data_IF_711923371851
#
_entry.id   IF_711923371851
#
_cell.length_a   1.000
_cell.length_b   1.000
_cell.length_c   1.000
_cell.angle_alpha   90.00
_cell.angle_beta   90.00
_cell.angle_gamma   90.00
#
_symmetry.space_group_name_H-M   'P 1'
#
loop_
_entity.id
_entity.type
_entity.pdbx_description
1 polymer ?
#
# COMPACT_ATOMS: atom_id res chain seq x y z
N UNK A 1 13.25 77.71 34.02
CA UNK A 1 11.84 76.63 33.85
C UNK A 1 10.94 77.04 32.80
N UNK A 2 10.50 75.79 32.34
CA UNK A 2 9.41 75.84 31.10
C UNK A 2 9.74 76.85 30.00
N UNK A 3 8.86 76.43 28.58
CA UNK A 3 8.26 75.47 27.81
C UNK A 3 7.18 76.54 27.45
N UNK A 4 7.15 75.84 26.02
CA UNK A 4 6.04 76.20 25.24
C UNK A 4 5.87 77.26 24.20
N UNK A 5 5.50 77.22 23.07
CA UNK A 5 4.72 76.34 22.11
C UNK A 5 5.15 76.45 20.86
N UNK A 6 4.84 76.14 20.02
CA UNK A 6 4.52 75.66 18.32
C UNK A 6 5.24 74.93 17.63
N UNK A 7 4.21 73.45 17.01
CA UNK A 7 3.44 73.62 16.04
C UNK A 7 3.42 73.20 14.52
N UNK A 8 3.22 71.94 13.99
CA UNK A 8 3.10 71.98 12.82
C UNK A 8 4.26 71.07 11.92
N UNK A 9 3.52 70.49 10.75
CA UNK A 9 4.32 69.82 9.83
C UNK A 9 4.64 68.61 10.25
N UNK A 10 4.06 67.17 9.37
CA UNK A 10 4.01 66.53 8.22
C UNK A 10 5.05 65.55 7.64
N UNK A 11 4.57 64.35 8.47
CA UNK A 11 5.83 63.75 7.20
C UNK A 11 4.67 62.77 6.88
N UNK A 12 4.48 62.34 5.58
CA UNK A 12 4.55 61.50 5.15
C UNK A 12 4.86 60.17 4.91
N UNK A 13 4.57 58.66 5.91
CA UNK A 13 5.66 57.53 5.39
C UNK A 13 5.07 56.40 4.61
N UNK A 14 5.41 56.53 3.82
CA UNK A 14 5.93 55.72 2.77
C UNK A 14 5.35 54.58 3.25
N UNK A 15 4.76 53.30 2.89
CA UNK A 15 4.40 52.03 3.41
C UNK A 15 5.44 51.15 2.22
N UNK A 16 6.61 50.80 2.80
CA UNK A 16 6.98 50.15 1.53
C UNK A 16 6.38 48.18 1.69
N UNK A 17 6.02 47.48 1.15
CA UNK A 17 5.52 46.40 0.95
C UNK A 17 6.43 45.73 0.70
N UNK A 18 7.01 44.87 1.61
CA UNK A 18 8.04 43.95 1.57
C UNK A 18 7.29 42.49 0.74
N UNK A 19 7.77 42.47 -0.43
CA UNK A 19 7.75 40.83 -0.71
C UNK A 19 8.39 40.00 -0.36
N UNK A 20 7.56 39.13 0.79
CA UNK A 20 8.30 37.65 1.20
C UNK A 20 8.23 36.89 0.78
N UNK A 21 8.97 36.78 -0.89
CA UNK A 21 9.18 35.47 -1.40
C UNK A 21 9.64 34.43 -0.39
N UNK A 22 8.57 33.50 0.16
CA UNK A 22 8.89 32.09 0.71
C UNK A 22 9.62 31.23 -0.12
N UNK A 23 10.28 30.61 -0.23
CA UNK A 23 10.95 29.48 -0.95
C UNK A 23 10.15 28.20 -0.48
N UNK A 24 9.21 27.56 -1.23
CA UNK A 24 8.72 26.25 -1.12
C UNK A 24 9.62 25.36 -1.67
N UNK A 25 10.17 24.89 0.34
CA UNK A 25 10.64 24.13 0.04
C UNK A 25 10.39 22.56 -0.39
N UNK A 26 10.25 22.12 -1.50
CA UNK A 26 9.68 20.19 -2.18
C UNK A 26 10.50 19.80 -0.95
N UNK A 27 10.67 19.14 0.05
CA UNK A 27 11.20 18.09 0.73
C UNK A 27 10.55 17.00 1.68
N UNK A 28 9.62 16.94 0.76
CA UNK A 28 8.17 15.74 1.47
C UNK A 28 8.41 14.25 0.59
N UNK A 29 9.54 14.41 -0.50
CA UNK A 29 9.59 12.83 -0.99
C UNK A 29 11.22 11.89 -0.72
N UNK A 30 11.88 12.44 -0.02
CA UNK A 30 12.87 11.56 0.53
C UNK A 30 12.17 11.07 1.74
N UNK A 31 11.51 11.65 2.85
CA UNK A 31 11.08 11.74 4.22
C UNK A 31 10.46 10.48 4.23
N UNK A 32 9.63 9.79 3.20
CA UNK A 32 8.61 9.17 3.51
C UNK A 32 9.31 7.75 3.87
N UNK A 33 10.05 7.10 2.74
CA UNK A 33 10.59 5.48 2.94
C UNK A 33 11.84 5.79 3.74
N UNK A 34 12.47 6.82 3.98
CA UNK A 34 13.56 6.01 4.88
C UNK A 34 12.44 6.14 6.68
N UNK A 35 11.62 6.77 6.45
CA UNK A 35 10.36 6.85 7.46
C UNK A 35 9.90 5.43 7.70
N UNK A 36 9.65 4.78 6.32
CA UNK A 36 8.92 3.26 6.27
C UNK A 36 9.71 2.12 7.36
N UNK A 37 10.86 2.22 6.90
CA UNK A 37 11.77 1.50 7.35
C UNK A 37 11.94 1.76 9.16
N UNK A 38 12.05 2.47 9.13
CA UNK A 38 12.27 3.33 10.88
C UNK A 38 11.18 2.51 11.31
N UNK A 39 9.79 3.12 10.63
CA UNK A 39 8.85 2.68 11.30
C UNK A 39 8.75 1.03 11.60
N UNK A 40 9.26 0.31 10.68
CA UNK A 40 8.95 -1.38 10.77
C UNK A 40 9.47 -1.31 12.06
N UNK A 41 10.93 -1.15 12.01
CA UNK A 41 11.62 -1.60 12.92
C UNK A 41 11.35 -1.30 14.64
N UNK A 42 11.06 0.33 14.61
CA UNK A 42 9.93 0.59 16.22
C UNK A 42 8.75 -0.27 16.17
N UNK A 43 8.02 -0.61 15.28
CA UNK A 43 6.52 -1.25 15.49
C UNK A 43 6.37 -2.64 15.50
N UNK A 44 7.33 -3.11 14.83
CA UNK A 44 8.01 -4.88 14.24
C UNK A 44 7.01 -4.93 12.92
N UNK A 45 5.41 -5.18 13.83
CA UNK A 45 4.69 -6.01 12.83
C UNK A 45 3.50 -4.76 12.79
N UNK A 46 2.92 -3.98 11.88
CA UNK A 46 1.96 -3.43 11.73
C UNK A 46 1.48 -4.07 10.30
N UNK A 47 0.32 -4.49 9.87
CA UNK A 47 -0.78 -5.40 8.94
C UNK A 47 -1.69 -3.75 7.93
N UNK A 48 -0.90 -2.48 8.50
CA UNK A 48 -1.59 -1.26 7.78
C UNK A 48 -0.67 -1.72 6.49
N UNK A 49 -1.48 -1.28 5.39
CA UNK A 49 -1.26 -1.64 3.86
C UNK A 49 -1.05 0.38 3.12
N UNK A 50 0.01 0.26 2.93
CA UNK A 50 0.66 1.24 2.36
C UNK A 50 1.18 1.77 0.99
N UNK A 51 0.81 3.24 0.29
CA UNK A 51 1.04 2.99 -0.77
C UNK A 51 2.76 3.33 -1.00
N UNK A 52 2.85 2.60 -2.80
CA UNK A 52 4.34 2.93 -3.10
C UNK A 52 4.64 4.67 -2.45
N UNK A 53 6.22 4.58 -2.47
CA UNK A 53 7.06 5.87 -2.30
C UNK A 53 7.93 5.66 -2.95
N UNK A 54 8.51 7.07 -3.70
CA UNK A 54 9.92 6.80 -4.72
C UNK A 54 10.89 6.74 -4.22
N UNK A 55 11.57 6.89 -2.55
CA UNK A 55 12.26 6.50 -1.52
C UNK A 55 12.94 5.23 -1.85
N UNK A 56 11.70 4.40 -2.00
CA UNK A 56 11.70 2.78 -1.62
C UNK A 56 11.81 2.02 -2.87
N UNK A 57 12.28 3.03 -4.41
CA UNK A 57 12.21 2.10 -5.74
C UNK A 57 12.88 1.26 -5.50
N UNK A 58 14.50 1.33 -5.44
CA UNK A 58 15.28 0.21 -5.87
C UNK A 58 14.79 -0.95 -5.02
N UNK A 59 14.76 -0.51 -4.06
CA UNK A 59 14.13 -1.75 -2.43
C UNK A 59 12.92 -2.42 -3.60
N UNK A 60 12.38 -1.84 -3.92
CA UNK A 60 10.64 -2.37 -4.82
C UNK A 60 11.16 -2.69 -5.68
N UNK A 61 11.72 -2.49 -6.52
CA UNK A 61 12.27 -3.36 -7.46
C UNK A 61 12.86 -4.27 -7.23
N UNK A 62 13.82 -4.09 -6.54
CA UNK A 62 14.83 -5.64 -6.12
C UNK A 62 13.77 -6.83 -5.34
N UNK A 63 12.73 -6.14 -4.38
CA UNK A 63 11.32 -7.23 -3.86
C UNK A 63 10.61 -7.81 -5.26
N UNK A 64 10.36 -7.24 -6.32
CA UNK A 64 9.65 -7.29 -7.49
C UNK A 64 10.43 -8.57 -8.21
N UNK A 65 11.40 -8.41 -8.63
CA UNK A 65 12.31 -9.27 -9.09
C UNK A 65 12.36 -10.69 -8.57
N UNK A 66 12.79 -10.64 -7.15
CA UNK A 66 12.40 -11.63 -6.27
C UNK A 66 11.14 -12.32 -6.45
N UNK A 67 9.58 -11.89 -6.34
CA UNK A 67 8.69 -12.53 -6.28
C UNK A 67 8.24 -12.57 -7.71
N UNK A 68 8.80 -12.10 -9.05
CA UNK A 68 8.75 -12.27 -10.41
C UNK A 68 10.29 -12.47 -10.85
N UNK A 69 10.57 -13.75 -11.24
CA UNK A 69 12.24 -13.86 -11.80
C UNK A 69 12.10 -13.74 -12.95
N UNK A 70 11.06 -14.55 -13.83
CA UNK A 70 10.91 -14.70 -15.44
C UNK A 70 10.55 -13.22 -15.91
N UNK A 71 9.72 -12.31 -15.29
CA UNK A 71 9.44 -10.72 -15.67
C UNK A 71 11.28 -10.27 -16.54
N UNK A 72 10.99 -10.20 -17.83
CA UNK A 72 11.93 -9.94 -18.59
C UNK A 72 12.79 -8.52 -18.20
N UNK A 73 11.93 -8.11 -16.87
CA UNK A 73 12.22 -6.16 -16.73
C UNK A 73 11.37 -5.86 -15.26
N UNK A 74 11.72 -5.12 -14.87
CA UNK A 74 11.47 -4.03 -13.70
C UNK A 74 10.36 -3.66 -14.21
N UNK A 75 8.67 -3.30 -13.89
CA UNK A 75 7.71 -2.63 -14.01
C UNK A 75 8.36 -1.05 -14.47
N UNK A 76 7.59 -0.09 -15.03
CA UNK A 76 7.79 1.58 -14.64
C UNK A 76 7.61 1.55 -13.45
N UNK A 77 8.51 3.22 -13.09
CA UNK A 77 7.82 3.73 -11.78
C UNK A 77 6.31 4.23 -11.67
N UNK A 78 5.26 4.02 -12.54
CA UNK A 78 4.39 4.22 -12.64
C UNK A 78 3.29 3.43 -12.65
N UNK A 79 3.91 1.97 -12.69
CA UNK A 79 3.31 0.97 -12.50
C UNK A 79 3.47 0.50 -11.25
N UNK A 80 4.67 0.86 -10.28
CA UNK A 80 5.11 0.77 -9.05
C UNK A 80 4.18 1.39 -8.39
N UNK A 81 3.61 2.74 -8.88
CA UNK A 81 3.08 3.74 -8.01
C UNK A 81 1.57 2.79 -7.95
N UNK A 82 0.74 2.33 -9.25
CA UNK A 82 -0.24 1.77 -9.10
C UNK A 82 -0.69 0.37 -8.45
N UNK A 83 0.60 -0.28 -8.35
CA UNK A 83 0.45 -2.25 -7.95
C UNK A 83 1.08 -1.99 -6.36
N UNK A 84 2.37 -1.34 -6.43
CA UNK A 84 3.29 -2.00 -4.82
C UNK A 84 3.09 -1.36 -4.12
N UNK A 85 2.46 -2.05 -2.91
CA UNK A 85 2.23 -2.31 -1.43
C UNK A 85 2.88 -2.80 -0.54
N UNK A 86 3.28 -2.03 0.68
CA UNK A 86 3.67 -2.16 1.56
C UNK A 86 3.35 -2.42 2.97
N UNK A 87 3.88 -2.81 3.56
CA UNK A 87 3.34 -3.68 5.60
C UNK A 87 5.04 -3.91 6.14
N UNK A 88 4.19 -3.90 7.47
CA UNK A 88 5.40 -3.75 8.72
C UNK A 88 5.77 -5.60 8.92
N UNK A 89 6.69 -6.30 8.70
CA UNK A 89 6.30 -7.59 9.37
C UNK A 89 8.01 -7.74 10.13
N UNK A 90 8.00 -8.54 11.54
CA UNK A 90 9.17 -8.52 11.73
C UNK A 90 10.53 -7.48 11.89
N UNK A 91 10.00 -6.33 11.98
CA UNK A 91 11.16 -4.83 11.84
C UNK A 91 11.20 -4.91 10.11
N UNK A 92 10.65 -5.23 9.20
CA UNK A 92 11.49 -5.37 7.86
C UNK A 92 9.91 -4.75 7.04
N UNK A 93 10.55 -3.95 6.07
CA UNK A 93 9.47 -3.61 5.24
C UNK A 93 9.48 -4.16 4.04
N UNK A 94 7.92 -4.85 4.11
CA UNK A 94 7.91 -6.22 3.00
C UNK A 94 7.19 -5.45 1.45
N UNK A 95 6.98 -5.75 0.47
CA UNK A 95 6.55 -4.87 -0.63
C UNK A 95 5.47 -6.17 -1.41
N UNK A 96 4.35 -5.72 -1.85
CA UNK A 96 3.51 -6.77 -2.39
C UNK A 96 3.04 -6.20 -3.45
N UNK A 97 2.33 -6.53 -4.73
CA UNK A 97 1.92 -6.17 -5.74
C UNK A 97 1.01 -6.55 -6.45
N UNK A 98 -0.15 -5.78 -6.67
CA UNK A 98 -1.77 -5.83 -7.41
C UNK A 98 -1.71 -6.19 -8.13
N UNK A 99 -2.52 -7.41 -8.87
CA UNK A 99 -2.37 -7.65 -10.22
C UNK A 99 -3.42 -8.62 -10.21
N UNK A 100 -3.19 -9.76 -11.39
CA UNK A 100 -4.03 -10.92 -11.71
C UNK A 100 -4.19 -11.75 -11.07
N UNK A 101 -5.17 -11.47 -9.80
CA UNK A 101 -5.33 -12.52 -8.61
C UNK A 101 -4.23 -12.14 -7.64
N UNK A 102 -3.05 -11.34 -7.64
CA UNK A 102 -2.67 -11.04 -6.30
C UNK A 102 -2.79 -10.00 -5.24
N UNK A 103 -3.83 -10.48 -4.29
CA UNK A 103 -4.22 -9.44 -3.42
C UNK A 103 -3.03 -8.87 -2.29
N UNK A 104 -3.20 -7.88 -2.33
CA UNK A 104 -2.12 -7.27 -0.76
C UNK A 104 -2.70 -7.26 0.42
N UNK A 105 -3.85 -7.82 0.83
CA UNK A 105 -4.38 -8.12 1.51
C UNK A 105 -4.46 -9.19 2.81
N UNK A 106 -5.02 -8.89 4.03
CA UNK A 106 -5.31 -10.32 4.52
C UNK A 106 -6.06 -10.88 3.86
N UNK A 107 -6.05 -12.33 3.77
CA UNK A 107 -7.17 -13.48 3.13
C UNK A 107 -7.70 -13.59 4.15
N UNK A 108 -9.08 -13.74 3.59
CA UNK A 108 -10.20 -14.31 4.36
C UNK A 108 -10.34 -15.97 4.01
N UNK A 109 -10.01 -16.18 5.66
CA UNK A 109 -9.53 -17.59 6.12
C UNK A 109 -11.49 -18.36 6.34
N UNK A 110 -12.21 -17.76 5.80
CA UNK A 110 -13.90 -18.01 6.35
C UNK A 110 -13.61 -19.43 5.12
N UNK A 111 -14.54 -20.12 5.53
CA UNK A 111 -14.73 -21.89 5.11
C UNK A 111 -16.26 -21.62 4.25
N UNK A 112 -17.14 -20.76 5.04
CA UNK A 112 -18.20 -20.27 4.32
C UNK A 112 -18.15 -19.02 3.41
N UNK A 113 -18.70 -19.09 2.58
CA UNK A 113 -18.61 -17.83 1.36
C UNK A 113 -19.67 -17.53 0.34
N UNK A 114 -20.12 -16.62 0.98
CA UNK A 114 -21.51 -16.14 0.31
C UNK A 114 -21.97 -16.15 -0.99
N UNK A 115 -20.59 -15.86 -1.74
CA UNK A 115 -20.66 -15.27 -2.91
C UNK A 115 -20.52 -16.96 -3.75
N UNK A 116 -19.67 -17.33 -3.25
CA UNK A 116 -19.27 -19.07 -3.68
C UNK A 116 -20.32 -19.51 -3.44
N UNK A 117 -21.52 -19.64 -2.83
CA UNK A 117 -22.53 -20.33 -2.50
C UNK A 117 -23.77 -19.65 -3.26
N UNK A 118 -24.05 -18.55 -3.58
CA UNK A 118 -24.34 -17.75 -4.97
C UNK A 118 -24.50 -18.18 -5.98
N UNK A 119 -22.81 -18.80 -6.23
CA UNK A 119 -22.13 -18.62 -7.52
C UNK A 119 -22.95 -20.51 -8.05
N UNK A 120 -22.58 -21.47 -6.77
CA UNK A 120 -23.14 -22.79 -7.19
C UNK A 120 -25.03 -23.07 -6.92
N UNK A 121 -25.74 -21.74 -6.75
CA UNK A 121 -26.95 -22.27 -7.18
C UNK A 121 -27.42 -22.48 -8.06
N UNK A 122 -26.83 -21.38 -9.13
CA UNK A 122 -27.01 -20.81 -10.47
C UNK A 122 -25.49 -22.01 -11.55
N UNK A 123 -24.79 -22.41 -10.64
CA UNK A 123 -23.78 -23.32 -11.22
C UNK A 123 -23.88 -24.74 -11.08
N UNK A 124 -24.72 -25.63 -10.54
CA UNK A 124 -25.03 -26.57 -9.53
C UNK A 124 -24.03 -27.94 -9.25
N UNK A 125 -22.88 -27.96 -10.49
CA UNK A 125 -22.21 -28.88 -11.06
C UNK A 125 -20.68 -28.48 -11.47
N UNK A 126 -20.78 -26.90 -10.97
CA UNK A 126 -19.16 -26.49 -11.48
C UNK A 126 -18.07 -26.96 -11.08
N UNK A 127 -17.20 -27.23 -11.80
CA UNK A 127 -15.97 -27.59 -11.19
C UNK A 127 -14.81 -26.67 -10.46
N UNK A 128 -14.74 -25.41 -10.75
CA UNK A 128 -14.15 -24.28 -10.11
C UNK A 128 -15.48 -22.78 -9.73
N UNK A 129 -15.30 -22.75 -8.83
CA UNK A 129 -16.13 -20.93 -8.12
C UNK A 129 -14.97 -20.04 -8.72
N UNK A 130 -15.11 -19.07 -9.56
CA UNK A 130 -14.10 -18.13 -9.97
C UNK A 130 -13.95 -17.63 -8.71
N UNK A 131 -12.73 -16.31 -8.90
CA UNK A 131 -12.31 -15.67 -7.39
C UNK A 131 -13.03 -14.29 -7.56
N UNK A 132 -13.72 -14.06 -8.91
CA UNK A 132 -15.11 -12.82 -8.76
C UNK A 132 -16.28 -12.90 -8.02
N UNK A 133 -16.56 -14.37 -7.80
CA UNK A 133 -17.40 -15.18 -6.89
C UNK A 133 -16.91 -15.01 -5.46
N UNK A 134 -16.17 -15.79 -5.21
CA UNK A 134 -15.32 -16.26 -3.61
C UNK A 134 -14.64 -14.51 -3.29
N UNK A 135 -14.03 -13.68 -4.01
CA UNK A 135 -13.51 -12.60 -3.84
C UNK A 135 -11.97 -13.05 -4.15
N UNK A 136 -11.33 -12.07 -4.34
CA UNK A 136 -9.63 -12.14 -4.85
C UNK A 136 -8.75 -12.86 -3.15
N UNK A 137 -9.44 -12.46 -2.35
CA UNK A 137 -8.83 -12.64 -1.08
C UNK A 137 -9.32 -14.19 -0.13
N UNK A 138 -9.97 -14.88 -1.18
CA UNK A 138 -10.62 -15.74 -0.64
C UNK A 138 -9.54 -17.11 -0.43
N UNK A 139 -9.19 -17.33 0.62
CA UNK A 139 -8.20 -18.71 1.24
C UNK A 139 -8.57 -20.02 0.69
N UNK A 140 -9.35 -20.25 0.31
CA UNK A 140 -9.65 -21.53 0.11
C UNK A 140 -10.57 -21.47 -1.19
N UNK A 141 -10.01 -22.75 -2.22
CA UNK A 141 -11.08 -23.20 -3.14
C UNK A 141 -12.03 -23.95 -3.27
N UNK A 142 -12.96 -23.54 -4.53
CA UNK A 142 -14.37 -23.76 -3.90
C UNK A 142 -14.82 -24.70 -5.34
N UNK A 143 -15.45 -26.36 -5.12
CA UNK A 143 -16.16 -26.37 -6.57
C UNK A 143 -17.88 -26.80 -6.32
N UNK A 144 -18.47 -26.52 -6.92
CA UNK A 144 -20.41 -26.63 -6.69
C UNK A 144 -20.83 -28.42 -6.77
N UNK A 145 -21.11 -28.77 -5.59
CA UNK A 145 -21.98 -30.31 -5.92
C UNK A 145 -23.17 -30.13 -5.85
N UNK A 146 -24.47 -29.82 -6.01
CA UNK A 146 -25.77 -30.11 -6.11
C UNK A 146 -26.20 -28.47 -5.62
N UNK A 147 -25.60 -27.56 -6.13
CA UNK A 147 -25.95 -26.06 -6.02
C UNK A 147 -25.39 -25.79 -4.46
N UNK A 148 -24.69 -26.83 -4.31
CA UNK A 148 -23.43 -26.19 -2.62
C UNK A 148 -22.19 -25.96 -3.07
N UNK A 149 -22.04 -24.68 -2.44
CA UNK A 149 -20.07 -24.73 -2.71
C UNK A 149 -19.33 -25.65 -1.84
N UNK A 150 -18.33 -26.27 -1.77
CA UNK A 150 -17.61 -27.17 -1.28
C UNK A 150 -16.28 -27.27 -1.43
N UNK A 151 -15.34 -26.84 -0.50
CA UNK A 151 -14.16 -26.98 -0.18
C UNK A 151 -12.93 -27.65 -1.12
N UNK A 152 -11.84 -27.14 -1.73
CA UNK A 152 -10.94 -28.35 -2.71
C UNK A 152 -10.26 -28.07 -2.31
N UNK A 153 -9.69 -27.37 -1.63
CA UNK A 153 -8.11 -27.04 -1.04
C UNK A 153 -7.91 -25.60 -0.55
N UNK A 154 -7.01 -25.03 -0.51
CA UNK A 154 -6.29 -23.73 -0.12
C UNK A 154 -5.44 -23.17 -0.96
N UNK A 155 -5.61 -21.72 -1.41
CA UNK A 155 -5.00 -21.45 -2.61
C UNK A 155 -3.52 -21.04 -2.27
N UNK A 156 -3.73 -20.34 -0.88
CA UNK A 156 -2.15 -19.69 -0.39
C UNK A 156 -1.99 -20.25 1.25
N UNK A 157 -0.60 -20.09 1.25
CA UNK A 157 0.35 -20.42 3.24
C UNK A 157 0.39 -18.75 3.72
N UNK A 158 -0.93 -19.16 4.63
CA UNK A 158 -0.48 -17.66 4.96
C UNK A 158 0.66 -17.75 6.41
N UNK A 159 1.34 -16.59 6.21
CA UNK A 159 1.95 -15.90 7.26
C UNK A 159 1.11 -15.68 8.88
N UNK A 160 2.21 -15.56 9.95
CA UNK A 160 1.75 -15.17 10.99
C UNK A 160 0.61 -14.34 11.69
N UNK A 161 0.25 -13.43 9.95
CA UNK A 161 -0.55 -12.37 10.35
C UNK A 161 -1.44 -12.64 9.47
N UNK A 162 -1.96 -13.61 8.58
CA UNK A 162 -3.08 -14.34 7.79
C UNK A 162 -2.99 -12.92 6.20
N UNK A 163 -1.96 -12.84 5.93
CA UNK A 163 -1.13 -12.12 4.38
C UNK A 163 -0.70 -13.31 3.88
N UNK A 164 -0.76 -13.64 2.47
CA UNK A 164 -0.48 -14.86 1.35
C UNK A 164 1.54 -15.00 1.51
N UNK A 165 2.07 -15.70 2.40
CA UNK A 165 3.35 -15.62 2.43
C UNK A 165 4.16 -15.14 1.66
N UNK A 166 3.58 -16.13 0.38
CA UNK A 166 4.09 -15.95 -1.34
C UNK A 166 4.30 -14.46 -1.95
N UNK A 167 3.57 -13.46 -1.65
CA UNK A 167 2.88 -12.53 -2.05
C UNK A 167 4.22 -11.62 -1.71
N UNK A 168 4.89 -11.39 -0.47
CA UNK A 168 5.38 -10.49 0.23
C UNK A 168 7.04 -10.59 0.25
N UNK A 169 7.09 -10.17 -0.24
CA UNK A 169 9.04 -9.89 -0.41
C UNK A 169 9.71 -8.68 0.30
N UNK A 170 10.91 -8.72 1.46
CA UNK A 170 11.52 -7.59 1.80
C UNK A 170 11.83 -6.85 1.12
N UNK A 171 11.79 -5.71 1.26
CA UNK A 171 12.38 -4.50 0.36
C UNK A 171 13.83 -3.93 1.20
N UNK A 172 14.82 -4.56 1.07
CA UNK A 172 16.14 -3.64 1.38
C UNK A 172 16.57 -2.35 1.35
N UNK A 173 17.51 -1.88 2.16
CA UNK A 173 17.75 -0.39 2.17
C UNK A 173 18.59 -0.68 1.44
N UNK A 174 18.80 0.51 0.29
CA UNK A 174 20.05 1.06 -0.23
C UNK A 174 20.62 1.78 0.54
#
# INVERSE_FOLDING_TARGET
MRAFCLSTIGVFVSVLLAASAFPVLASGSAAKGQNLHRLCRQVKNDDTIRAYSHELYGGTVKAFRKLFPDAKGAPAESELQAQANYRCMNGKVLACFVGANLPCAKMNAARDNPGADEFCRTNPNADVVPAFATGHDALYSYKCLNGKAVVTGETWVLDKRGFAARLWAEVPRH
#
